data_IF_424152839763
#
_entry.id   IF_424152839763
#
_cell.length_a   1.000
_cell.length_b   1.000
_cell.length_c   1.000
_cell.angle_alpha   90.00
_cell.angle_beta   90.00
_cell.angle_gamma   90.00
#
_symmetry.space_group_name_H-M   'P 1'
#
loop_
_entity.id
_entity.type
_entity.pdbx_description
1 polymer ?
#
# COMPACT_ATOMS: atom_id res chain seq x y z
N UNK A 1 -7.22 7.58 -10.01
CA UNK A 1 -6.87 7.74 -8.71
C UNK A 1 -5.00 6.66 -8.90
N UNK A 2 -4.69 6.96 -7.76
CA UNK A 2 -3.41 5.87 -7.29
C UNK A 2 -3.98 4.90 -6.22
N UNK A 3 -3.80 3.67 -6.31
CA UNK A 3 -4.09 3.15 -4.76
C UNK A 3 -2.78 2.39 -4.78
N UNK A 4 -2.21 2.38 -3.32
CA UNK A 4 -1.39 1.57 -2.80
C UNK A 4 -2.01 0.20 -2.01
N UNK A 5 -1.25 -0.66 -2.55
CA UNK A 5 -2.15 -2.09 -1.56
C UNK A 5 -0.72 -2.09 -0.65
N UNK A 6 -1.31 -2.80 0.74
CA UNK A 6 -0.33 -2.79 1.55
C UNK A 6 -0.08 -4.47 1.92
N UNK A 7 1.41 -4.87 1.86
CA UNK A 7 1.30 -6.65 2.44
C UNK A 7 0.72 -7.51 1.57
N UNK A 8 1.10 -6.91 0.17
CA UNK A 8 0.40 -7.68 -0.49
C UNK A 8 0.48 -9.42 -0.68
N UNK A 9 2.40 -9.78 -0.03
CA UNK A 9 1.94 -11.04 -0.65
C UNK A 9 1.76 -11.65 -1.70
N UNK A 10 1.04 -12.82 -1.48
CA UNK A 10 0.43 -13.93 -2.51
C UNK A 10 -0.65 -13.20 -3.20
N UNK A 11 -1.02 -12.25 -3.09
CA UNK A 11 -2.47 -11.67 -3.94
C UNK A 11 -2.48 -11.31 -4.84
N UNK A 12 -1.82 -12.39 -5.80
CA UNK A 12 -1.46 -12.20 -7.22
C UNK A 12 -2.51 -11.49 -8.10
N UNK A 13 -3.50 -12.06 -8.04
CA UNK A 13 -4.76 -11.68 -8.68
C UNK A 13 -5.57 -10.50 -7.82
N UNK A 14 -5.63 -10.21 -6.76
CA UNK A 14 -5.84 -9.17 -6.45
C UNK A 14 -5.25 -7.78 -7.32
N UNK A 15 -3.64 -7.61 -7.16
CA UNK A 15 -3.03 -6.61 -7.55
C UNK A 15 -2.91 -6.62 -9.28
N UNK A 16 -3.44 -7.74 -9.64
CA UNK A 16 -3.97 -8.02 -10.89
C UNK A 16 -5.16 -7.32 -11.65
N UNK A 17 -6.43 -7.59 -10.95
CA UNK A 17 -7.42 -6.89 -10.74
C UNK A 17 -7.84 -5.21 -10.56
N UNK A 18 -6.59 -4.96 -9.66
CA UNK A 18 -6.56 -3.56 -9.91
C UNK A 18 -5.88 -2.68 -10.69
N UNK A 19 -4.74 -3.90 -11.23
CA UNK A 19 -4.66 -3.40 -12.87
C UNK A 19 -5.37 -3.01 -14.17
N UNK A 20 -6.32 -4.05 -14.12
CA UNK A 20 -7.19 -4.18 -14.94
C UNK A 20 -8.47 -2.94 -14.71
N UNK A 21 -8.39 -2.86 -13.63
CA UNK A 21 -9.55 -1.35 -13.33
C UNK A 21 -9.39 0.15 -13.59
N UNK A 22 -10.35 0.28 -14.57
CA UNK A 22 -9.43 1.47 -15.29
C UNK A 22 -9.99 3.30 -14.56
N UNK A 23 -10.20 2.44 -12.97
CA UNK A 23 -10.21 3.98 -12.09
C UNK A 23 -8.74 4.32 -11.47
N UNK A 24 -8.36 3.11 -12.04
CA UNK A 24 -6.81 3.22 -11.05
C UNK A 24 -5.61 3.26 -12.11
N UNK A 25 -4.96 4.48 -12.29
CA UNK A 25 -3.72 5.25 -13.68
C UNK A 25 -2.80 4.37 -12.49
N UNK A 26 -2.39 3.62 -11.28
CA UNK A 26 -1.54 3.72 -11.16
C UNK A 26 -1.61 2.50 -9.45
N UNK A 27 -1.27 1.49 -9.97
CA UNK A 27 -1.07 0.00 -8.96
C UNK A 27 0.40 0.16 -8.29
N UNK A 28 0.64 0.56 -6.69
CA UNK A 28 1.86 0.72 -6.07
C UNK A 28 1.35 -0.22 -5.03
N UNK A 29 2.47 -1.18 -4.58
CA UNK A 29 2.26 -2.45 -3.52
C UNK A 29 3.68 -2.09 -2.72
N UNK A 30 3.66 -2.80 -1.77
CA UNK A 30 4.35 -2.62 -0.46
C UNK A 30 4.19 -4.36 0.17
N UNK A 31 5.62 -4.67 0.03
CA UNK A 31 5.93 -6.26 1.69
C UNK A 31 7.36 -6.24 1.64
N UNK A 32 6.89 -7.04 3.27
CA UNK A 32 8.13 -6.80 3.74
C UNK A 32 9.44 -7.26 3.20
N UNK A 33 8.89 -8.36 2.24
CA UNK A 33 10.54 -9.17 1.31
C UNK A 33 9.88 -8.94 -0.36
N UNK A 34 11.36 -9.18 -0.60
CA UNK A 34 11.38 -9.22 -2.26
C UNK A 34 10.78 -10.72 -2.97
N UNK A 35 10.72 -11.81 -2.25
CA UNK A 35 10.02 -12.93 -2.37
C UNK A 35 8.54 -12.79 -2.97
N UNK A 36 7.68 -11.73 -2.71
CA UNK A 36 6.72 -12.00 -2.29
C UNK A 36 6.04 -11.75 -3.79
N UNK A 37 5.56 -12.73 -4.42
CA UNK A 37 5.14 -12.83 -5.89
C UNK A 37 4.45 -11.73 -6.33
N UNK A 38 3.45 -11.56 -5.77
CA UNK A 38 2.34 -10.60 -5.93
C UNK A 38 3.15 -8.69 -5.98
N UNK A 39 4.13 -8.43 -5.51
CA UNK A 39 5.11 -7.20 -5.89
C UNK A 39 5.34 -7.24 -7.21
N UNK A 40 5.65 -8.16 -8.25
CA UNK A 40 6.17 -7.98 -9.77
C UNK A 40 4.77 -8.05 -10.52
N UNK A 41 3.29 -7.77 -9.45
CA UNK A 41 2.14 -7.59 -10.70
C UNK A 41 2.11 -5.98 -11.06
N UNK A 42 2.54 -5.65 -9.61
CA UNK A 42 2.21 -3.77 -9.59
C UNK A 42 2.84 -3.12 -10.68
N UNK A 43 2.44 -2.00 -10.96
CA UNK A 43 3.17 -0.77 -11.70
C UNK A 43 4.35 -0.57 -11.12
N UNK A 44 4.44 -0.36 -9.51
CA UNK A 44 5.94 -0.09 -8.92
C UNK A 44 6.05 -0.74 -7.26
N UNK A 45 6.68 -1.34 -6.86
CA UNK A 45 6.85 -2.12 -5.78
C UNK A 45 7.49 -1.29 -4.83
N UNK A 46 7.53 -1.50 -3.64
CA UNK A 46 8.67 -0.93 -2.26
C UNK A 46 8.51 -2.11 -1.49
N UNK A 47 9.67 -2.39 -0.75
CA UNK A 47 9.83 -3.13 0.24
C UNK A 47 9.89 -2.46 1.26
N UNK A 48 9.53 -3.18 2.36
CA UNK A 48 9.51 -1.76 3.79
C UNK A 48 9.76 -2.85 4.46
N UNK A 49 9.95 -2.28 6.24
CA UNK A 49 9.81 -2.87 7.23
C UNK A 49 8.34 -3.80 7.56
N UNK A 50 8.87 -4.54 9.04
CA UNK A 50 7.90 -5.18 9.11
C UNK A 50 6.76 -3.86 9.76
N UNK A 51 5.27 -4.04 9.95
CA UNK A 51 4.56 -2.77 10.34
C UNK A 51 4.52 -2.49 11.79
N UNK A 52 5.50 -4.02 12.72
CA UNK A 52 5.71 -3.52 14.04
C UNK A 52 7.07 -2.66 14.34
N UNK A 53 7.39 -2.30 13.23
CA UNK A 53 8.88 -1.83 13.48
C UNK A 53 8.89 -0.06 13.37
N UNK A 54 9.24 0.54 14.11
CA UNK A 54 9.38 1.68 14.33
C UNK A 54 9.73 2.35 12.56
N UNK A 55 9.07 3.72 12.44
CA UNK A 55 9.13 4.31 11.47
C UNK A 55 8.11 3.80 10.27
N UNK A 56 7.47 2.90 10.98
CA UNK A 56 6.68 2.00 9.36
C UNK A 56 5.73 3.15 8.82
N UNK A 57 4.76 3.67 9.82
CA UNK A 57 4.19 4.94 9.68
C UNK A 57 4.04 5.95 8.43
N UNK A 58 5.53 6.56 9.03
CA UNK A 58 6.59 7.36 8.01
C UNK A 58 6.68 7.20 6.85
N UNK A 59 7.32 6.08 6.49
CA UNK A 59 7.77 5.34 5.57
C UNK A 59 6.38 5.41 4.26
N UNK A 60 5.23 4.03 4.78
CA UNK A 60 3.95 4.94 4.31
C UNK A 60 3.55 5.79 3.75
N UNK A 61 3.75 6.89 4.51
CA UNK A 61 3.62 8.64 4.20
C UNK A 61 4.35 8.81 2.99
N UNK A 62 5.58 8.81 3.46
CA UNK A 62 7.05 8.72 2.25
C UNK A 62 6.46 8.47 0.45
N UNK A 63 6.16 7.42 0.55
CA UNK A 63 5.54 6.67 -0.44
C UNK A 63 4.57 6.62 -0.84
N UNK A 64 3.03 7.30 -0.29
CA UNK A 64 1.84 7.70 -0.23
C UNK A 64 2.14 9.10 -1.03
N UNK A 65 3.00 10.30 -0.44
CA UNK A 65 2.94 11.42 -0.81
C UNK A 65 3.95 11.33 -2.23
N UNK A 66 5.08 10.66 -2.32
CA UNK A 66 6.03 10.31 -3.67
C UNK A 66 5.28 10.11 -4.54
N UNK A 67 4.38 8.75 -4.53
CA UNK A 67 3.72 7.89 -5.47
C UNK A 67 2.33 8.96 -5.83
N UNK A 68 1.45 9.87 -5.07
CA UNK A 68 0.61 10.72 -5.15
C UNK A 68 -0.91 9.35 -5.52
N UNK A 69 -0.84 8.95 -3.71
CA UNK A 69 -1.51 8.03 -3.68
C UNK A 69 -2.89 8.49 -3.31
N UNK A 70 -3.79 8.26 -3.67
CA UNK A 70 -5.45 8.55 -3.34
C UNK A 70 -6.11 7.30 -2.20
N UNK A 71 -5.85 5.87 -2.15
CA UNK A 71 -6.34 5.07 -1.65
C UNK A 71 -5.12 4.49 -1.13
N UNK A 72 -5.85 3.39 0.10
CA UNK A 72 -4.98 2.98 0.77
C UNK A 72 -5.52 1.53 1.24
N UNK A 73 -4.87 0.75 0.62
CA UNK A 73 -5.56 -0.51 1.38
C UNK A 73 -4.65 -1.58 1.91
N UNK A 74 -4.75 -1.39 3.05
CA UNK A 74 -4.30 -2.98 4.18
C UNK A 74 -5.05 -3.83 3.62
N UNK A 75 -4.49 -5.21 3.50
CA UNK A 75 -4.94 -6.30 3.36
C UNK A 75 -5.05 -7.31 4.39
N UNK A 76 -4.45 -7.03 5.42
CA UNK A 76 -4.21 -7.87 6.88
C UNK A 76 -4.74 -6.61 7.71
N UNK A 77 -5.31 -7.96 9.13
CA UNK A 77 -6.53 -7.37 9.93
C UNK A 77 -5.36 -6.92 11.26
N UNK A 78 -4.45 -6.58 11.82
CA UNK A 78 -3.72 -6.25 12.15
C UNK A 78 -3.55 -4.52 11.46
N UNK A 79 -3.12 -4.38 10.44
CA UNK A 79 -2.57 -3.52 9.56
C UNK A 79 -3.74 -3.11 9.41
N UNK A 80 -4.50 -2.93 9.25
CA UNK A 80 -5.84 -2.38 8.92
C UNK A 80 -6.46 -1.80 10.21
N UNK A 81 -6.25 -2.39 11.34
CA UNK A 81 -6.24 -1.53 12.96
C UNK A 81 -5.20 -0.57 13.08
N UNK A 82 -3.97 -0.52 12.73
CA UNK A 82 -2.49 0.31 12.22
C UNK A 82 -2.66 1.49 11.70
N UNK A 83 -3.58 1.43 10.66
CA UNK A 83 -3.85 2.45 9.60
C UNK A 83 -5.10 3.40 10.48
N UNK A 84 -5.90 2.61 10.95
CA UNK A 84 -7.11 3.24 11.83
C UNK A 84 -6.55 4.10 12.12
N UNK A 85 -6.15 3.58 13.43
CA UNK A 85 -5.26 4.06 14.47
C UNK A 85 -4.72 5.59 14.36
N UNK A 86 -4.04 5.84 13.11
CA UNK A 86 -3.27 6.62 12.35
C UNK A 86 -3.81 7.39 11.37
N UNK A 87 -5.32 7.10 11.37
CA UNK A 87 -6.14 7.45 9.97
C UNK A 87 -5.76 9.43 9.69
N UNK A 88 -5.62 10.54 10.55
CA UNK A 88 -4.69 11.68 10.56
C UNK A 88 -3.94 12.04 9.48
N UNK A 89 -2.87 10.84 9.76
CA UNK A 89 -1.66 10.85 8.73
C UNK A 89 -1.59 11.26 7.22
N UNK A 90 -2.74 10.22 7.00
CA UNK A 90 -2.97 10.09 6.10
C UNK A 90 -4.07 10.99 5.27
N UNK A 91 -5.23 11.20 6.32
CA UNK A 91 -6.00 12.08 5.74
C UNK A 91 -5.44 13.85 5.49
N UNK A 92 -4.46 13.87 6.40
CA UNK A 92 -3.61 14.80 6.15
C UNK A 92 -3.17 15.41 4.95
N UNK A 93 -2.46 14.19 3.87
CA UNK A 93 -1.97 14.09 2.85
C UNK A 93 -3.26 13.98 1.79
N UNK A 94 -4.01 13.54 1.89
CA UNK A 94 -5.54 13.65 1.13
C UNK A 94 -5.35 12.12 0.61
N UNK A 95 -5.00 11.34 1.20
CA UNK A 95 -5.34 9.88 1.24
C UNK A 95 -6.40 9.06 1.76
N UNK A 96 -7.49 8.23 1.08
CA UNK A 96 -8.35 7.86 1.77
C UNK A 96 -8.12 6.29 2.39
N UNK A 97 -7.86 6.01 3.72
CA UNK A 97 -7.39 4.55 4.02
C UNK A 97 -8.59 3.59 3.93
#
# INVERSE_FOLDING_TARGET
MNILILSCGTRNKLVQYFKECNEFEKVVVTDCSKQAPAIYEADKYYVVSRMTEPGYMDCLKEICEKEDINVLLPLQEDELLLIAQNEKIFSDIGVLP
#
